data_IF_317989567140
#
_entry.id   IF_317989567140
#
_cell.length_a   1.000
_cell.length_b   1.000
_cell.length_c   1.000
_cell.angle_alpha   90.00
_cell.angle_beta   90.00
_cell.angle_gamma   90.00
#
_symmetry.space_group_name_H-M   'P 1'
#
loop_
_entity.id
_entity.type
_entity.pdbx_description
1 polymer ?
#
# COMPACT_ATOMS: atom_id res chain seq x y z
N UNK A 1 0.29 -10.70 -7.55
CA UNK A 1 0.31 -9.03 -8.19
C UNK A 1 1.11 -8.25 -7.10
N UNK A 2 2.25 -7.80 -7.70
CA UNK A 2 3.26 -7.15 -6.90
C UNK A 2 2.94 -5.67 -6.24
N UNK A 3 2.88 -5.33 -4.88
CA UNK A 3 2.66 -4.13 -4.22
C UNK A 3 3.83 -3.25 -3.77
N UNK A 4 3.90 -2.00 -3.54
CA UNK A 4 4.71 -1.49 -2.23
C UNK A 4 3.91 -1.16 -1.09
N UNK A 5 4.27 -1.43 -0.21
CA UNK A 5 3.45 -1.15 1.35
C UNK A 5 4.11 -0.13 1.85
N UNK A 6 4.03 0.98 1.82
CA UNK A 6 4.32 2.58 2.44
C UNK A 6 4.49 2.19 4.21
N UNK A 7 4.16 0.99 4.99
CA UNK A 7 3.89 0.79 5.87
C UNK A 7 4.31 -0.77 6.56
N UNK A 8 4.38 -0.76 7.36
CA UNK A 8 4.69 -2.30 7.92
C UNK A 8 3.07 -2.65 8.19
N UNK A 9 2.53 -4.14 7.94
CA UNK A 9 1.32 -4.18 7.71
C UNK A 9 1.10 -6.03 7.53
N UNK A 10 -0.28 -6.61 8.10
CA UNK A 10 -0.27 -7.38 8.67
C UNK A 10 -1.66 -7.99 7.49
N UNK A 11 -1.71 -8.74 6.22
CA UNK A 11 -2.94 -8.99 5.58
C UNK A 11 -3.65 -10.46 6.25
N UNK A 12 -4.02 -10.48 7.32
CA UNK A 12 -4.38 -12.28 7.62
C UNK A 12 -5.69 -12.67 6.28
N UNK A 13 -5.56 -13.52 6.55
CA UNK A 13 -6.94 -14.18 5.65
C UNK A 13 -8.20 -14.35 6.74
N UNK A 14 -9.16 -14.45 6.04
CA UNK A 14 -10.75 -14.36 6.29
C UNK A 14 -10.58 -15.33 7.25
N UNK A 15 -10.51 -16.94 7.15
CA UNK A 15 -10.48 -17.92 7.97
C UNK A 15 -8.96 -17.72 8.73
N UNK A 16 -8.03 -17.00 8.96
CA UNK A 16 -6.92 -16.30 10.04
C UNK A 16 -6.26 -18.06 9.81
N UNK A 17 -6.13 -18.85 8.78
CA UNK A 17 -5.34 -19.74 8.26
C UNK A 17 -3.97 -19.46 7.52
N UNK A 18 -3.55 -17.92 7.12
CA UNK A 18 -2.47 -17.66 6.39
C UNK A 18 -2.47 -16.26 6.68
N UNK A 19 -1.39 -15.84 6.77
CA UNK A 19 -1.28 -14.43 6.97
C UNK A 19 0.30 -13.51 6.06
N UNK A 20 -0.11 -12.23 5.42
CA UNK A 20 1.03 -12.43 4.44
C UNK A 20 1.38 -10.50 5.46
N UNK A 21 2.92 -10.56 5.40
CA UNK A 21 3.52 -9.42 6.05
C UNK A 21 4.26 -8.36 5.26
N UNK A 22 3.51 -7.44 4.98
CA UNK A 22 4.52 -6.37 4.32
C UNK A 22 5.22 -5.72 5.22
N UNK A 23 6.43 -5.56 4.65
CA UNK A 23 7.46 -4.39 5.19
C UNK A 23 7.33 -3.20 4.49
N UNK A 24 7.23 -2.16 5.33
CA UNK A 24 7.85 -0.91 5.11
C UNK A 24 8.48 -0.69 3.90
N UNK A 25 8.73 0.03 2.71
CA UNK A 25 8.71 0.46 1.45
C UNK A 25 9.24 -0.56 1.11
N UNK A 26 9.03 -1.68 0.83
CA UNK A 26 9.78 -3.35 0.12
C UNK A 26 8.20 -3.63 -1.04
N UNK A 27 8.67 -3.86 -2.22
CA UNK A 27 7.83 -5.07 -2.62
C UNK A 27 7.71 -6.34 -2.33
N UNK A 28 6.33 -6.46 -2.47
CA UNK A 28 6.11 -8.28 -2.29
C UNK A 28 5.10 -8.25 -3.53
N UNK A 29 5.21 -9.54 -3.55
CA UNK A 29 3.86 -10.61 -4.15
C UNK A 29 2.80 -10.71 -3.23
N UNK A 30 1.90 -10.21 -4.13
CA UNK A 30 0.40 -10.47 -2.97
C UNK A 30 -0.40 -11.71 -3.84
N UNK A 31 -0.46 -12.86 -2.81
CA UNK A 31 -1.37 -14.01 -3.47
C UNK A 31 -2.93 -13.33 -3.61
N UNK A 32 -3.64 -13.98 -4.62
CA UNK A 32 -4.57 -13.87 -5.37
C UNK A 32 -5.98 -13.50 -4.27
N UNK A 33 -6.13 -14.43 -3.49
CA UNK A 33 -6.79 -14.43 -2.12
C UNK A 33 -6.93 -13.28 -1.47
N UNK A 34 -5.47 -12.90 -1.24
CA UNK A 34 -5.39 -11.47 -0.25
C UNK A 34 -5.80 -10.36 -1.09
N UNK A 35 -5.49 -10.18 -1.89
CA UNK A 35 -5.78 -8.90 -3.43
C UNK A 35 -7.22 -8.80 -3.36
N UNK A 36 -8.35 -9.96 -3.03
CA UNK A 36 -9.46 -9.85 -3.00
C UNK A 36 -10.45 -9.98 -1.88
N UNK A 37 -9.74 -9.97 -0.92
CA UNK A 37 -9.96 -9.47 0.57
C UNK A 37 -10.24 -7.75 0.47
N UNK A 38 -11.85 -7.47 1.37
CA UNK A 38 -11.99 -5.72 1.53
C UNK A 38 -10.89 -5.16 2.41
N UNK A 39 -10.33 -5.82 3.53
CA UNK A 39 -9.15 -5.29 3.92
C UNK A 39 -8.23 -5.22 3.29
N UNK A 40 -7.59 -5.44 2.23
CA UNK A 40 -6.93 -5.12 1.09
C UNK A 40 -7.27 -3.93 0.11
N UNK A 41 -8.46 -3.60 -0.66
CA UNK A 41 -8.76 -2.83 -1.04
C UNK A 41 -9.11 -2.13 -0.09
N UNK A 42 -9.69 -1.73 1.17
CA UNK A 42 -9.35 -0.70 2.25
C UNK A 42 -8.15 -0.06 2.11
N UNK A 43 -7.19 -1.00 2.33
CA UNK A 43 -5.56 -0.09 1.91
C UNK A 43 -5.24 0.45 1.06
N UNK A 44 -5.57 -0.06 0.36
CA UNK A 44 -5.32 0.51 -1.38
C UNK A 44 -5.91 1.52 -1.46
N UNK A 45 -7.20 1.85 -1.16
CA UNK A 45 -8.24 3.14 -1.31
C UNK A 45 -7.11 4.59 -0.17
N UNK A 46 -6.73 4.03 0.93
CA UNK A 46 -5.71 4.42 1.99
C UNK A 46 -4.76 5.18 1.38
N UNK A 47 -3.91 4.14 0.27
CA UNK A 47 -2.91 4.71 -0.29
C UNK A 47 -1.65 4.08 1.00
N UNK A 48 -2.17 2.98 1.40
CA UNK A 48 -1.01 2.40 2.39
C UNK A 48 -0.18 1.48 1.63
N UNK A 49 -0.85 0.85 0.70
CA UNK A 49 -0.67 -0.12 -0.30
C UNK A 49 -0.64 0.50 -2.06
N UNK A 50 0.66 0.11 -2.37
CA UNK A 50 0.18 0.80 -3.76
C UNK A 50 0.54 -0.29 -5.02
N UNK A 51 -0.09 -0.83 -5.54
CA UNK A 51 -0.28 -1.83 -6.51
C UNK A 51 0.74 -1.65 -7.79
N UNK A 52 1.82 -2.23 -7.80
CA UNK A 52 2.33 -2.56 -9.39
C UNK A 52 1.80 -3.36 -10.45
N UNK A 53 1.29 -2.27 -11.09
CA UNK A 53 1.02 -2.88 -12.82
C UNK A 53 -0.28 -2.83 -13.46
N UNK A 54 -0.17 -1.93 -14.85
CA UNK A 54 -0.78 -1.45 -15.62
C UNK A 54 -2.22 -0.95 -15.20
N UNK A 55 -2.78 -1.38 -14.16
CA UNK A 55 -4.16 0.08 -14.13
C UNK A 55 -3.47 0.82 -13.07
N UNK A 56 -1.96 0.94 -13.68
CA UNK A 56 -1.39 2.48 -12.90
C UNK A 56 -2.12 3.69 -13.93
N UNK A 57 -2.62 3.86 -14.79
CA UNK A 57 -3.67 5.06 -15.22
C UNK A 57 -4.09 5.68 -14.56
N UNK A 58 -5.75 4.82 -14.31
CA UNK A 58 -6.74 5.64 -13.60
C UNK A 58 -6.58 6.32 -12.38
N UNK A 59 -5.47 5.05 -11.18
CA UNK A 59 -5.97 5.51 -9.75
C UNK A 59 -4.64 6.55 -9.37
N UNK A 60 -3.60 6.68 -10.08
CA UNK A 60 -2.76 7.73 -10.13
C UNK A 60 -2.83 9.08 -10.29
N UNK A 61 -3.94 9.56 -11.28
CA UNK A 61 -4.21 10.60 -11.56
C UNK A 61 -5.00 11.38 -10.19
N UNK A 62 -5.72 10.25 -9.28
CA UNK A 62 -6.54 10.85 -8.51
C UNK A 62 -5.24 11.02 -7.53
N UNK A 63 -4.37 10.10 -7.29
CA UNK A 63 -3.66 10.32 -5.40
C UNK A 63 -2.57 11.53 -5.99
N UNK A 64 -2.34 12.14 -6.92
CA UNK A 64 -1.70 13.05 -7.08
C UNK A 64 -2.24 14.67 -6.81
N UNK A 65 -3.60 14.45 -6.67
CA UNK A 65 -4.48 15.48 -6.23
C UNK A 65 -4.24 15.75 -5.04
N UNK A 66 -4.08 15.20 -3.94
CA UNK A 66 -4.12 15.01 -2.31
C UNK A 66 -3.05 15.38 -1.95
N UNK A 67 -1.44 15.64 -2.26
CA UNK A 67 -0.42 15.89 -1.64
C UNK A 67 -0.61 17.13 -1.16
N UNK A 68 -1.64 17.38 -0.22
CA UNK A 68 -1.55 19.02 0.70
C UNK A 68 -0.13 18.51 1.53
N UNK A 69 0.46 19.39 1.12
CA UNK A 69 1.88 19.83 2.12
C UNK A 69 1.45 20.17 3.23
N UNK A 70 2.15 19.43 4.40
CA UNK A 70 2.27 19.73 5.30
C UNK A 70 3.69 19.61 6.54
N UNK A 71 4.35 20.19 6.02
CA UNK A 71 5.84 20.56 6.92
C UNK A 71 5.92 19.97 8.33
N UNK A 72 7.19 19.43 8.47
CA UNK A 72 7.99 19.62 9.59
C UNK A 72 8.38 18.45 10.04
N UNK A 73 9.55 18.58 9.31
CA UNK A 73 11.01 18.93 10.10
C UNK A 73 12.14 19.21 9.65
N UNK A 74 12.98 20.10 9.73
CA UNK A 74 14.37 21.17 9.69
C UNK A 74 15.46 19.86 9.52
N UNK A 75 16.42 19.32 9.30
CA UNK A 75 17.10 18.66 9.57
C UNK A 75 18.22 19.71 9.22
N UNK A 76 18.93 20.94 10.24
CA UNK A 76 20.29 21.61 9.38
C UNK A 76 21.13 20.37 9.30
N UNK A 77 22.15 20.77 8.65
CA UNK A 77 23.40 19.81 8.08
C UNK A 77 24.52 20.72 9.52
N UNK A 78 25.30 19.83 9.52
CA UNK A 78 26.67 20.01 9.90
C UNK A 78 27.13 18.43 11.13
#
# INVERSE_FOLDING_TARGET
MFVLSKRNLILPAPDGSSVVRLARDMMADIPDWAAKTDYFRALVADGKVVPSGTSDREEQAAAEKKVKTRRGREVTEE
#
